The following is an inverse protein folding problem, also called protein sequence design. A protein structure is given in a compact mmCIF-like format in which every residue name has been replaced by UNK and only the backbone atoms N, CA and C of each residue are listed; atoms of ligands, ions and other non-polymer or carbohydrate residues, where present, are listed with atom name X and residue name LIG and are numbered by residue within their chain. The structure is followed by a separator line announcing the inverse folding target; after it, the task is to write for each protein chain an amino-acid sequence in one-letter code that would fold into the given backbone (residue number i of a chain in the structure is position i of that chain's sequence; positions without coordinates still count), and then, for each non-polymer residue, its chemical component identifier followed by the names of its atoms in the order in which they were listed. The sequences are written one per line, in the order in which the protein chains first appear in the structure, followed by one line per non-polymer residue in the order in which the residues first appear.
data_IF_335848628912
#
_entry.id   IF_335848628912
#
_cell.length_a   1.000
_cell.length_b   1.000
_cell.length_c   1.000
_cell.angle_alpha   90.00
_cell.angle_beta   90.00
_cell.angle_gamma   90.00
#
_symmetry.space_group_name_H-M   'P 1'
#
loop_
_entity.id
_entity.type
_entity.pdbx_description
1 polymer ?
#
# COMPACT_ATOMS: atom_id res chain seq x y z
N UNK A 1 6.91 34.11 19.68
CA UNK A 1 5.99 33.36 19.06
C UNK A 1 4.86 33.13 19.42
N UNK A 2 4.22 33.61 18.25
CA UNK A 2 2.46 33.89 18.57
C UNK A 2 1.85 32.59 18.62
N UNK A 3 0.73 32.63 19.87
CA UNK A 3 0.02 31.19 19.78
C UNK A 3 -0.88 30.90 18.35
N UNK A 4 -0.29 29.63 18.12
CA UNK A 4 -1.25 29.00 16.46
C UNK A 4 -2.92 29.58 17.20
N UNK A 5 -3.26 30.44 15.90
CA UNK A 5 -4.65 30.67 15.92
C UNK A 5 -5.61 29.32 16.12
N UNK A 6 -7.07 29.54 17.04
CA UNK A 6 -7.63 28.42 17.22
C UNK A 6 -8.04 27.97 16.09
N UNK A 7 -7.84 26.59 15.73
CA UNK A 7 -8.81 25.80 15.42
C UNK A 7 -10.22 25.74 14.91
N UNK A 8 -10.56 26.65 13.90
CA UNK A 8 -12.05 26.98 13.49
C UNK A 8 -12.71 25.38 13.69
N UNK A 9 -14.04 25.70 14.17
CA UNK A 9 -14.53 24.35 13.83
C UNK A 9 -15.17 24.04 12.43
N UNK A 10 -14.89 22.90 12.31
CA UNK A 10 -14.78 22.28 11.05
C UNK A 10 -16.31 23.03 10.10
N UNK A 11 -16.14 23.68 9.44
CA UNK A 11 -17.30 24.54 8.55
C UNK A 11 -18.28 23.18 8.18
N UNK A 12 -19.80 22.83 8.50
CA UNK A 12 -20.44 21.88 8.75
C UNK A 12 -20.97 22.08 7.13
N UNK A 13 -20.50 21.35 6.01
CA UNK A 13 -20.98 21.47 4.68
C UNK A 13 -22.70 21.09 4.16
N UNK A 14 -23.23 21.33 3.48
CA UNK A 14 -24.63 21.01 3.36
C UNK A 14 -24.36 19.86 2.54
N UNK A 15 -25.23 19.03 2.39
CA UNK A 15 -25.35 17.61 1.55
C UNK A 15 -25.01 17.87 0.82
N UNK A 16 -25.17 18.90 0.03
CA UNK A 16 -24.98 18.62 -1.39
C UNK A 16 -23.72 18.99 -1.38
N UNK A 17 -22.93 20.29 -0.87
CA UNK A 17 -21.67 20.54 -0.95
C UNK A 17 -20.64 19.18 -0.54
N UNK A 18 -21.34 18.57 0.59
CA UNK A 18 -20.55 17.73 0.79
C UNK A 18 -20.26 16.48 -0.26
N UNK A 19 -21.50 16.04 -0.73
CA UNK A 19 -21.44 14.91 -2.10
C UNK A 19 -20.50 15.35 -2.89
N UNK A 20 -20.77 16.84 -3.58
CA UNK A 20 -19.54 17.30 -4.64
C UNK A 20 -18.00 17.16 -4.32
N UNK A 21 -17.89 17.58 -3.11
CA UNK A 21 -16.48 17.39 -2.47
C UNK A 21 -15.99 15.46 -2.57
N UNK A 22 -16.86 14.76 -2.17
CA UNK A 22 -16.79 13.27 -1.91
C UNK A 22 -16.35 12.74 -3.22
N UNK A 23 -17.40 13.24 -4.30
CA UNK A 23 -17.32 13.01 -5.81
C UNK A 23 -15.81 13.16 -6.48
N UNK A 24 -15.59 14.58 -6.66
CA UNK A 24 -14.55 15.14 -7.22
C UNK A 24 -13.15 14.27 -6.08
N UNK A 25 -13.22 14.15 -4.84
CA UNK A 25 -12.20 13.13 -4.13
C UNK A 25 -11.87 11.57 -4.91
N UNK A 26 -13.19 11.19 -4.97
CA UNK A 26 -12.97 9.78 -5.80
C UNK A 26 -12.68 9.99 -7.03
N UNK A 27 -13.05 11.19 -7.75
CA UNK A 27 -12.40 11.18 -9.07
C UNK A 27 -10.85 11.70 -9.32
N UNK A 28 -10.36 12.10 -8.39
CA UNK A 28 -8.90 12.55 -7.99
C UNK A 28 -8.05 11.82 -7.85
N UNK A 29 -8.40 10.14 -7.03
CA UNK A 29 -8.33 9.20 -7.06
C UNK A 29 -8.43 8.03 -8.28
N UNK A 30 -8.63 9.04 -9.33
CA UNK A 30 -8.88 7.80 -10.68
C UNK A 30 -9.94 6.83 -10.73
N UNK A 31 -11.12 7.26 -10.05
CA UNK A 31 -12.76 6.60 -10.13
C UNK A 31 -12.89 6.28 -11.64
N UNK A 32 -12.37 7.12 -12.95
CA UNK A 32 -12.84 7.31 -13.92
C UNK A 32 -11.97 6.87 -14.76
N UNK A 33 -10.98 6.77 -14.20
CA UNK A 33 -9.27 6.28 -15.07
C UNK A 33 -9.39 4.81 -15.16
N UNK A 34 -9.42 4.52 -16.58
CA UNK A 34 -9.21 2.47 -16.85
C UNK A 34 -8.16 2.20 -16.23
N UNK A 35 -7.79 1.01 -15.63
CA UNK A 35 -6.29 0.38 -15.61
C UNK A 35 -6.12 0.05 -16.72
N UNK A 36 -4.54 0.06 -16.96
CA UNK A 36 -3.81 -0.78 -18.23
C UNK A 36 -3.78 -2.21 -18.32
N UNK A 37 -3.91 -2.43 -19.32
CA UNK A 37 -4.12 -3.61 -19.93
C UNK A 37 -3.29 -5.34 -19.11
N UNK A 38 -1.97 -4.29 -18.90
CA UNK A 38 -1.00 -5.33 -17.82
C UNK A 38 -2.34 -5.69 -16.20
N UNK A 39 -2.82 -4.88 -15.43
CA UNK A 39 -3.45 -5.17 -14.84
C UNK A 39 -4.97 -6.06 -14.75
N UNK A 40 -5.18 -6.39 -15.85
CA UNK A 40 -5.65 -7.25 -16.47
C UNK A 40 -5.24 -8.68 -16.48
N UNK A 41 -3.95 -8.68 -16.20
CA UNK A 41 -3.42 -10.49 -16.52
C UNK A 41 -3.62 -10.98 -15.23
N UNK A 42 -3.76 -12.27 -15.12
CA UNK A 42 -3.55 -13.31 -13.96
C UNK A 42 -2.35 -12.58 -12.90
N UNK A 43 -2.20 -12.66 -11.87
CA UNK A 43 -1.22 -12.45 -10.60
C UNK A 43 -0.47 -11.13 -11.22
N UNK A 44 -1.38 -10.03 -11.54
CA UNK A 44 -0.38 -9.00 -12.32
C UNK A 44 0.16 -8.14 -10.67
N UNK A 45 -0.76 -7.89 -9.60
CA UNK A 45 -0.41 -7.53 -8.73
C UNK A 45 0.40 -7.72 -7.54
N UNK A 46 0.53 -9.37 -7.64
CA UNK A 46 2.25 -10.37 -7.20
C UNK A 46 3.29 -9.83 -8.04
N UNK A 47 2.91 -9.99 -9.51
CA UNK A 47 4.23 -8.97 -10.16
C UNK A 47 4.52 -8.07 -9.78
N UNK A 48 3.52 -6.84 -9.48
CA UNK A 48 4.11 -5.45 -8.88
C UNK A 48 4.66 -5.58 -7.48
N UNK A 49 4.31 -6.64 -6.92
CA UNK A 49 4.66 -6.70 -5.67
C UNK A 49 6.32 -7.29 -5.71
N UNK A 50 6.48 -8.62 -6.51
CA UNK A 50 7.70 -9.12 -6.71
C UNK A 50 9.00 -7.83 -7.23
N UNK A 51 8.03 -7.29 -8.35
CA UNK A 51 8.84 -5.95 -8.86
C UNK A 51 9.31 -4.93 -7.80
N UNK A 52 9.00 -4.47 -6.73
CA UNK A 52 9.47 -3.56 -5.76
C UNK A 52 10.20 -4.18 -4.64
N UNK A 53 10.28 -5.49 -4.31
CA UNK A 53 10.80 -6.40 -3.72
C UNK A 53 12.64 -6.03 -4.39
N UNK A 54 13.59 -4.94 -3.45
CA UNK A 54 14.99 -4.62 -4.10
C UNK A 54 15.67 -6.26 -3.56
N UNK A 55 15.80 -7.08 -2.50
CA UNK A 55 16.22 -7.70 -2.22
C UNK A 55 15.92 -8.25 -1.22
N UNK A 56 15.74 -10.00 -0.68
CA UNK A 56 15.99 -10.81 -0.08
C UNK A 56 17.03 -12.24 0.78
N UNK A 57 16.75 -11.99 1.88
CA UNK A 57 17.60 -13.07 2.38
C UNK A 57 16.14 -13.96 3.27
N UNK A 58 16.35 -14.70 2.92
CA UNK A 58 16.36 -16.45 3.22
C UNK A 58 17.24 -17.12 3.94
N UNK A 59 16.66 -17.54 5.37
CA UNK A 59 16.96 -19.02 6.61
C UNK A 59 16.36 -18.96 6.83
N UNK A 60 16.50 -20.55 7.60
CA UNK A 60 15.16 -21.33 8.47
C UNK A 60 14.49 -20.40 9.55
N UNK A 61 13.49 -20.42 8.98
CA UNK A 61 11.90 -19.50 10.06
C UNK A 61 12.93 -17.65 10.05
N UNK A 62 13.32 -17.29 8.86
CA UNK A 62 13.44 -16.23 8.73
C UNK A 62 13.35 -15.85 7.33
N UNK A 63 12.81 -14.89 6.72
CA UNK A 63 12.63 -14.16 5.67
C UNK A 63 12.96 -12.76 5.78
N UNK A 64 13.60 -12.12 5.63
CA UNK A 64 13.58 -10.55 5.40
C UNK A 64 13.72 -9.73 4.06
N UNK A 65 13.04 -8.48 3.77
CA UNK A 65 13.40 -8.33 2.23
C UNK A 65 13.43 -6.03 2.56
N UNK A 66 14.44 -6.40 1.54
CA UNK A 66 14.04 -4.47 1.36
C UNK A 66 13.40 -3.87 0.05
N UNK A 67 12.35 -2.94 0.16
CA UNK A 67 11.39 -2.77 -0.60
C UNK A 67 11.86 -1.19 -1.08
N UNK A 68 11.86 -0.99 -2.41
CA UNK A 68 11.31 -0.05 -3.07
C UNK A 68 9.88 1.01 -2.90
N UNK A 69 10.30 2.32 -2.65
CA UNK A 69 9.39 3.24 -2.65
C UNK A 69 9.25 3.60 -3.87
N UNK A 70 8.53 3.43 -5.46
CA UNK A 70 8.34 3.77 -6.27
C UNK A 70 7.37 5.00 -6.69
N UNK A 71 7.10 5.30 -7.36
CA UNK A 71 5.63 6.06 -7.92
C UNK A 71 4.33 4.99 -8.53
N UNK A 72 4.98 3.63 -8.82
CA UNK A 72 4.28 2.74 -9.28
C UNK A 72 3.35 1.72 -7.74
N UNK A 73 3.90 2.02 -6.48
CA UNK A 73 3.21 1.85 -5.58
C UNK A 73 2.59 2.94 -4.19
N UNK A 74 3.30 4.13 -4.70
CA UNK A 74 2.57 4.95 -3.56
C UNK A 74 1.53 5.07 -3.92
N UNK A 75 0.61 6.16 -2.92
CA UNK A 75 -1.10 6.47 -3.18
C UNK A 75 -0.57 8.28 -3.80
N UNK A 76 -1.60 8.75 -3.56
CA UNK A 76 -2.04 10.35 -3.92
C UNK A 76 -0.93 10.92 -3.00
N UNK A 77 -0.73 10.25 -1.54
CA UNK A 77 -0.04 11.62 -0.95
C UNK A 77 1.47 11.15 -1.22
N UNK A 78 2.36 10.59 -2.18
CA UNK A 78 3.30 10.35 -2.12
C UNK A 78 3.64 9.06 -0.73
N UNK A 79 3.27 8.18 -0.55
CA UNK A 79 3.47 7.76 0.43
C UNK A 79 3.32 5.89 0.03
N UNK A 80 3.95 5.01 0.32
CA UNK A 80 3.40 3.64 0.15
C UNK A 80 2.32 3.73 0.38
N UNK A 81 1.76 2.52 -0.59
CA UNK A 81 0.37 2.24 -0.92
C UNK A 81 0.19 1.41 0.45
N UNK A 82 -1.48 1.29 1.32
CA UNK A 82 -1.37 0.28 2.50
C UNK A 82 -0.60 -0.96 2.05
N UNK A 83 -2.13 -1.50 0.63
CA UNK A 83 -2.05 -2.95 0.36
C UNK A 83 -0.94 -3.02 0.03
N UNK A 84 -0.06 -2.61 -0.54
CA UNK A 84 1.31 -3.16 -0.74
C UNK A 84 2.47 -3.46 0.26
N UNK A 85 1.94 -2.64 1.46
CA UNK A 85 2.45 -2.96 2.79
C UNK A 85 2.17 -4.34 3.08
N UNK A 86 0.76 -4.44 3.04
CA UNK A 86 0.25 -6.04 3.43
C UNK A 86 0.38 -6.77 2.40
N UNK A 87 0.15 -7.07 1.48
CA UNK A 87 1.13 -8.00 0.18
C UNK A 87 2.10 -8.12 0.08
N UNK A 88 2.98 -7.49 0.99
CA UNK A 88 4.48 -7.55 1.07
C UNK A 88 4.62 -8.33 2.13
N UNK A 89 3.92 -7.99 3.19
CA UNK A 89 3.64 -9.10 4.21
C UNK A 89 3.45 -10.50 4.66
N UNK A 90 2.17 -10.73 3.49
CA UNK A 90 1.93 -11.74 2.94
C UNK A 90 2.73 -12.77 2.26
N UNK A 91 3.40 -11.76 1.43
CA UNK A 91 4.11 -12.83 0.65
C UNK A 91 5.33 -13.32 1.24
N UNK A 92 6.23 -12.67 2.09
CA UNK A 92 7.07 -12.76 3.32
C UNK A 92 6.76 -13.40 4.17
N UNK A 93 6.14 -13.44 4.72
CA UNK A 93 4.91 -14.69 5.78
C UNK A 93 4.95 -15.72 5.39
N UNK A 94 4.47 -15.98 4.42
CA UNK A 94 4.00 -17.15 3.44
C UNK A 94 5.40 -17.97 3.03
N UNK A 95 6.53 -17.30 2.41
CA UNK A 95 7.79 -17.69 2.73
C UNK A 95 8.44 -17.85 3.24
N UNK A 96 8.56 -17.75 4.90
CA UNK A 96 8.49 -17.65 5.93
C UNK A 96 8.17 -19.16 6.32
N UNK A 97 6.76 -19.38 6.35
CA UNK A 97 6.21 -20.62 7.01
C UNK A 97 6.10 -21.53 5.89
N UNK A 98 6.68 -21.59 4.54
CA UNK A 98 7.39 -22.44 3.71
C UNK A 98 8.66 -22.86 4.41
N UNK A 99 9.38 -22.54 4.65
CA UNK A 99 10.84 -22.65 5.35
C UNK A 99 10.24 -23.41 6.38
N UNK A 100 9.35 -23.50 7.45
CA UNK A 100 9.04 -24.36 8.36
C UNK A 100 8.58 -25.94 7.84
N UNK A 101 7.39 -25.38 7.03
CA UNK A 101 6.65 -26.51 6.89
C UNK A 101 6.82 -27.40 5.26
N UNK A 102 7.83 -27.16 4.56
CA UNK A 102 8.70 -27.50 3.60
C UNK A 102 7.51 -27.77 2.33
N UNK A 103 7.57 -28.35 1.08
CA UNK A 103 6.41 -28.63 0.13
C UNK A 103 5.05 -28.52 0.86
N UNK A 104 4.42 -28.72 1.47
CA UNK A 104 2.90 -28.82 2.12
C UNK A 104 2.05 -27.62 1.20
N UNK A 105 0.90 -27.68 0.62
CA UNK A 105 0.56 -27.19 0.13
C UNK A 105 -0.46 -25.90 2.04
N UNK A 106 -0.74 -24.79 1.61
CA UNK A 106 -0.47 -24.19 1.92
C UNK A 106 -1.54 -22.13 2.04
N UNK A 107 -2.26 -22.10 2.49
CA UNK A 107 -2.81 -20.60 2.74
C UNK A 107 -2.81 -19.99 3.61
N UNK A 108 -3.12 -18.57 3.51
CA UNK A 108 -2.97 -17.54 4.29
C UNK A 108 -4.53 -17.19 4.65
N UNK A 109 -4.87 -18.14 5.53
CA UNK A 109 -6.17 -17.25 6.59
C UNK A 109 -6.46 -16.06 6.57
N UNK A 110 -5.85 -15.56 7.32
CA UNK A 110 -5.86 -14.25 7.66
C UNK A 110 -4.31 -13.35 8.08
N UNK A 111 -4.59 -11.67 7.57
CA UNK A 111 -3.19 -11.05 7.95
C UNK A 111 -4.14 -10.00 8.54
N UNK A 112 -3.47 -9.41 9.61
CA UNK A 112 -3.43 -8.42 10.35
C UNK A 112 -2.01 -7.29 10.31
N UNK A 113 -2.39 -6.24 9.50
CA UNK A 113 -1.28 -5.51 9.35
C UNK A 113 -1.66 -4.05 9.91
N UNK A 114 -0.87 -3.55 11.15
CA UNK A 114 -0.54 -2.04 11.52
C UNK A 114 0.26 -1.12 10.96
N UNK A 115 -0.67 0.21 10.68
CA UNK A 115 0.31 0.50 9.70
C UNK A 115 0.95 2.27 10.66
N UNK A 116 2.39 1.99 10.97
CA UNK A 116 2.66 3.02 12.26
C UNK A 116 3.31 4.12 11.68
N UNK A 117 4.20 4.10 10.62
CA UNK A 117 4.29 5.85 10.10
C UNK A 117 4.24 5.48 8.33
N UNK A 118 3.64 6.90 8.09
CA UNK A 118 4.05 6.66 6.04
C UNK A 118 5.48 6.42 5.59
N UNK A 119 5.80 5.83 4.68
CA UNK A 119 7.14 5.44 4.23
C UNK A 119 7.19 6.15 2.74
N UNK A 120 7.74 7.43 2.64
CA UNK A 120 7.66 8.50 1.55
C UNK A 120 8.07 7.64 0.09
N UNK A 121 7.84 8.48 -0.99
CA UNK A 121 8.52 8.52 -2.23
C UNK A 121 10.20 9.11 -1.95
N UNK A 122 10.71 8.35 -2.60
CA UNK A 122 12.02 8.97 -2.14
C UNK A 122 12.60 9.89 -3.56
N UNK A 123 12.22 11.01 -3.16
CA UNK A 123 12.32 12.06 -4.65
C UNK A 123 13.34 12.72 -4.29
N UNK A 124 14.82 12.00 -4.95
CA UNK A 124 15.68 13.13 -4.67
C UNK A 124 15.11 13.99 -5.93
N UNK A 125 15.97 15.40 -4.96
CA UNK A 125 15.21 16.73 -5.57
C UNK A 125 16.55 16.81 -6.54
#
# INVERSE_FOLDING_TARGET
MLPPAPEGRPQQLSPMESLQQTLGFFQGLGKDVSLPTSAEQPDAFDALVRAVLSSAAVSALRVSCTLTVSPAVANQYNTLHGSTVAAVAEAVGMACARTAAGDKEMFLDELSTAYLAAARLDVSL
#
